data_IF_067842796251
#
_entry.id   IF_067842796251
#
_cell.length_a   1.000
_cell.length_b   1.000
_cell.length_c   1.000
_cell.angle_alpha   90.00
_cell.angle_beta   90.00
_cell.angle_gamma   90.00
#
_symmetry.space_group_name_H-M   'P 1'
#
loop_
_entity.id
_entity.type
_entity.pdbx_description
1 polymer ?
#
# COMPACT_ATOMS: atom_id res chain seq x y z
N UNK A 1 16.59 25.20 24.16
CA UNK A 1 15.82 24.92 24.96
C UNK A 1 14.69 23.86 24.10
N UNK A 2 14.64 22.86 23.99
CA UNK A 2 13.35 21.95 23.40
C UNK A 2 12.28 22.64 23.99
N UNK A 3 11.01 23.30 24.01
CA UNK A 3 9.43 23.53 24.44
C UNK A 3 8.84 21.83 24.79
N UNK A 4 8.59 22.00 26.30
CA UNK A 4 7.71 21.11 26.67
C UNK A 4 6.25 21.65 26.93
N UNK A 5 5.30 20.99 25.83
CA UNK A 5 4.05 21.26 25.98
C UNK A 5 3.46 21.07 27.55
N UNK A 6 2.51 22.13 27.92
CA UNK A 6 1.52 21.70 29.14
C UNK A 6 0.44 21.54 29.00
N UNK A 7 -0.14 20.29 29.31
CA UNK A 7 -1.18 19.37 28.79
C UNK A 7 -1.99 19.30 30.22
N UNK A 8 -1.63 19.89 31.38
CA UNK A 8 -2.18 19.28 32.56
C UNK A 8 -2.70 20.43 33.33
N UNK A 9 -3.26 21.95 32.50
CA UNK A 9 -3.63 23.16 32.97
C UNK A 9 -4.54 23.02 34.27
N UNK A 10 -4.65 23.54 35.32
CA UNK A 10 -5.44 23.80 36.68
C UNK A 10 -6.13 25.29 36.60
N UNK A 11 -7.21 25.13 36.58
CA UNK A 11 -7.96 26.40 37.07
C UNK A 11 -7.48 27.76 37.49
N UNK A 12 -6.12 27.54 38.15
CA UNK A 12 -5.53 28.64 39.04
C UNK A 12 -4.32 28.72 38.35
N UNK A 13 -3.68 27.66 36.97
CA UNK A 13 -2.53 28.08 36.37
C UNK A 13 -2.65 29.36 35.62
N UNK A 14 -1.86 30.38 35.96
CA UNK A 14 -1.49 31.34 34.77
C UNK A 14 -1.48 31.11 33.41
N UNK A 15 -2.57 32.11 32.62
CA UNK A 15 -2.28 32.05 31.13
C UNK A 15 -1.42 33.15 30.60
N UNK A 16 -0.74 32.72 30.19
CA UNK A 16 -0.29 34.53 29.18
C UNK A 16 -0.30 34.21 27.73
N UNK A 17 0.00 35.70 27.26
CA UNK A 17 0.01 35.85 25.81
C UNK A 17 0.95 34.77 25.11
N UNK A 18 1.94 34.96 25.57
CA UNK A 18 3.13 33.55 25.37
C UNK A 18 2.36 31.98 24.92
N UNK A 19 1.64 31.58 25.77
CA UNK A 19 0.66 30.62 25.94
C UNK A 19 -0.37 30.67 24.85
N UNK A 20 -1.26 31.29 25.02
CA UNK A 20 -2.23 31.61 23.65
C UNK A 20 -1.66 31.52 22.56
N UNK A 21 -0.43 32.46 21.99
CA UNK A 21 -0.01 32.87 20.76
C UNK A 21 0.83 31.50 20.15
N UNK A 22 1.43 30.28 21.30
CA UNK A 22 1.84 29.32 21.30
C UNK A 22 0.58 27.98 20.75
N UNK A 23 -0.46 28.16 20.76
CA UNK A 23 -1.49 27.40 21.30
C UNK A 23 -2.30 27.59 19.67
N UNK A 24 -2.61 29.19 18.95
CA UNK A 24 -2.90 29.02 18.02
C UNK A 24 -2.07 29.19 16.69
N UNK A 25 -0.76 28.88 16.81
CA UNK A 25 -0.22 28.59 15.89
C UNK A 25 0.34 26.79 16.12
N UNK A 26 -0.31 26.08 16.59
CA UNK A 26 0.14 24.81 17.62
C UNK A 26 -1.68 23.88 17.02
N UNK A 27 -1.93 25.25 16.53
CA UNK A 27 -3.49 24.65 15.83
C UNK A 27 -3.38 24.57 14.43
N UNK A 28 -3.10 26.44 13.85
CA UNK A 28 -2.55 26.91 12.29
C UNK A 28 -1.99 25.29 12.08
N UNK A 29 -0.93 25.09 12.65
CA UNK A 29 0.21 24.05 12.01
C UNK A 29 -0.25 22.83 11.79
N UNK A 30 -1.17 22.40 12.78
CA UNK A 30 -1.74 20.97 12.58
C UNK A 30 -3.08 21.20 11.26
N UNK A 31 -3.90 21.89 11.30
CA UNK A 31 -4.54 22.42 10.01
C UNK A 31 -3.66 22.35 8.88
N UNK A 32 -2.48 23.23 8.82
CA UNK A 32 -1.81 22.85 7.65
C UNK A 32 -1.28 21.38 7.13
N UNK A 33 -0.94 21.27 7.79
CA UNK A 33 -1.11 19.23 8.02
C UNK A 33 -1.82 18.16 7.61
N UNK A 34 -3.04 18.82 8.64
CA UNK A 34 -4.16 18.03 8.05
C UNK A 34 -4.26 18.38 6.10
N UNK A 35 -4.42 19.61 5.79
CA UNK A 35 -4.67 19.78 4.72
C UNK A 35 -3.70 19.15 3.90
N UNK A 36 -2.53 18.94 3.98
CA UNK A 36 -1.55 18.32 3.12
C UNK A 36 -1.87 16.79 2.61
N UNK A 37 -2.23 16.32 4.49
CA UNK A 37 -2.52 14.59 4.59
C UNK A 37 -3.66 14.24 3.99
N UNK A 38 -4.80 14.96 3.88
CA UNK A 38 -6.18 14.95 3.23
C UNK A 38 -5.73 14.96 1.54
N UNK A 39 -4.73 15.78 1.11
CA UNK A 39 -4.50 15.45 -0.23
C UNK A 39 -3.75 14.56 -0.69
N UNK A 40 -2.82 14.05 -0.02
CA UNK A 40 -2.03 12.99 -0.08
C UNK A 40 -3.00 11.24 -0.09
N UNK A 41 -4.31 11.52 0.66
CA UNK A 41 -5.17 10.54 1.17
C UNK A 41 -6.01 10.47 -0.26
N UNK A 42 -6.56 11.64 -0.22
CA UNK A 42 -7.08 11.65 -1.51
C UNK A 42 -6.20 11.43 -3.09
N UNK A 43 -5.00 11.50 -3.17
CA UNK A 43 -4.35 10.71 -4.27
C UNK A 43 -4.20 9.55 -4.26
N UNK A 44 -3.47 9.01 -3.24
CA UNK A 44 -3.96 7.18 -3.20
C UNK A 44 -4.47 6.53 -3.13
N UNK A 45 -6.60 6.84 -2.44
CA UNK A 45 -7.47 6.36 -3.46
C UNK A 45 -7.48 6.57 -4.86
N UNK A 46 -6.89 7.31 -5.27
CA UNK A 46 -6.98 7.28 -6.92
C UNK A 46 -6.21 6.21 -7.28
N UNK A 47 -5.07 6.54 -7.02
CA UNK A 47 -4.02 5.41 -7.95
C UNK A 47 -4.22 4.16 -7.16
N UNK A 48 -5.02 3.57 -6.27
CA UNK A 48 -5.50 2.49 -5.49
C UNK A 48 -6.82 2.19 -6.51
N UNK A 49 -7.95 3.13 -6.83
CA UNK A 49 -8.94 2.82 -8.09
C UNK A 49 -8.43 2.57 -9.29
N UNK A 50 -7.31 3.21 -9.48
CA UNK A 50 -6.46 2.84 -10.73
C UNK A 50 -6.23 1.83 -11.03
N UNK A 51 -5.32 1.24 -9.54
CA UNK A 51 -4.52 0.12 -9.49
C UNK A 51 -6.02 -1.11 -10.13
N UNK A 52 -7.01 -1.11 -8.82
CA UNK A 52 -8.01 -2.24 -8.99
C UNK A 52 -8.99 -2.07 -10.36
N UNK A 53 -9.05 -0.85 -11.07
CA UNK A 53 -9.14 -1.36 -12.48
C UNK A 53 -8.48 -1.42 -13.55
N UNK A 54 -6.95 -1.56 -13.31
CA UNK A 54 -5.95 -2.01 -14.64
C UNK A 54 -5.74 -3.24 -14.54
N UNK A 55 -5.63 -4.21 -12.75
CA UNK A 55 -5.56 -5.01 -12.71
C UNK A 55 -6.71 -6.02 -12.90
N UNK A 56 -6.88 -6.71 -14.37
CA UNK A 56 -7.86 -7.64 -15.31
C UNK A 56 -8.39 -8.51 -14.02
N UNK A 57 -9.88 -8.04 -13.49
CA UNK A 57 -10.16 -8.92 -12.38
C UNK A 57 -9.77 -10.43 -11.85
N UNK A 58 -8.71 -9.66 -11.55
CA UNK A 58 -8.05 -11.09 -10.21
C UNK A 58 -7.42 -12.39 -11.23
N UNK A 59 -6.67 -11.65 -12.25
CA UNK A 59 -6.50 -12.71 -12.85
C UNK A 59 -7.53 -13.54 -13.30
N UNK A 60 -8.95 -13.75 -12.84
CA UNK A 60 -10.01 -14.64 -12.61
C UNK A 60 -10.52 -15.04 -13.82
N UNK A 61 -10.09 -15.04 -14.78
CA UNK A 61 -10.51 -14.92 -16.44
C UNK A 61 -8.60 -14.93 -17.15
N UNK A 62 -7.79 -14.98 -16.41
CA UNK A 62 -6.08 -15.12 -17.32
C UNK A 62 -6.16 -16.67 -17.34
N UNK A 63 -6.85 -16.92 -18.98
CA UNK A 63 -6.70 -18.07 -19.29
C UNK A 63 -5.37 -18.52 -19.73
N UNK A 64 -4.34 -18.20 -19.02
CA UNK A 64 -3.13 -18.86 -19.47
C UNK A 64 -3.02 -20.34 -20.14
N UNK A 65 -3.83 -20.11 -21.51
CA UNK A 65 -3.35 -21.07 -22.51
C UNK A 65 -2.41 -20.90 -23.05
N UNK A 66 -1.16 -21.89 -22.43
CA UNK A 66 0.06 -22.38 -22.85
C UNK A 66 -0.57 -23.08 -23.98
N UNK A 67 -0.23 -22.17 -25.28
CA UNK A 67 -0.17 -22.39 -26.48
C UNK A 67 1.40 -23.50 -26.54
N UNK A 68 1.42 -24.86 -26.31
CA UNK A 68 2.94 -25.55 -26.21
C UNK A 68 2.71 -25.81 -27.92
N UNK A 69 2.17 -25.27 -29.08
CA UNK A 69 2.44 -25.97 -30.15
C UNK A 69 3.99 -25.46 -31.08
N UNK A 70 4.62 -24.24 -30.49
CA UNK A 70 5.55 -23.91 -30.67
C UNK A 70 7.09 -24.51 -29.89
N UNK A 71 6.80 -25.33 -28.76
CA UNK A 71 7.76 -26.07 -28.26
C UNK A 71 8.58 -26.91 -28.77
N UNK A 72 9.74 -27.10 -29.56
CA UNK A 72 10.59 -27.81 -29.97
C UNK A 72 11.12 -29.07 -29.07
N UNK A 73 11.00 -28.92 -27.99
CA UNK A 73 11.03 -29.89 -27.23
C UNK A 73 11.13 -29.93 -25.49
N UNK A 74 10.65 -30.58 -24.32
CA UNK A 74 10.73 -31.27 -23.23
C UNK A 74 11.92 -32.03 -23.21
N UNK A 75 12.42 -31.65 -21.95
CA UNK A 75 13.70 -32.30 -21.17
C UNK A 75 13.21 -32.70 -20.21
N UNK A 76 13.16 -34.20 -19.68
CA UNK A 76 12.89 -34.49 -18.31
C UNK A 76 14.33 -34.72 -17.69
N UNK A 77 14.02 -34.69 -16.37
CA UNK A 77 15.54 -34.40 -15.30
C UNK A 77 15.49 -34.92 -14.18
N UNK A 78 14.58 -35.65 -14.25
CA UNK A 78 14.60 -36.89 -13.34
C UNK A 78 13.29 -37.63 -13.77
N UNK A 79 13.07 -39.07 -13.72
CA UNK A 79 12.09 -39.90 -13.77
C UNK A 79 12.50 -40.55 -15.32
N UNK A 80 11.55 -41.68 -16.03
CA UNK A 80 12.04 -41.85 -17.81
C UNK A 80 10.73 -41.86 -18.31
N UNK A 81 10.66 -41.78 -19.87
CA UNK A 81 9.29 -42.38 -20.34
C UNK A 81 9.06 -44.03 -20.10
N UNK A 82 7.87 -44.42 -19.82
CA UNK A 82 7.35 -45.36 -20.05
C UNK A 82 6.47 -45.58 -21.31
N UNK A 83 7.01 -46.01 -22.52
CA UNK A 83 6.34 -46.23 -24.05
C UNK A 83 5.28 -47.38 -23.75
N UNK A 84 5.07 -48.44 -23.51
CA UNK A 84 4.12 -49.18 -23.29
C UNK A 84 3.00 -48.58 -22.46
N UNK A 85 2.94 -47.24 -21.90
CA UNK A 85 1.77 -46.89 -21.04
C UNK A 85 1.69 -45.34 -21.71
N UNK A 86 2.52 -44.90 -22.93
CA UNK A 86 2.63 -43.51 -22.60
C UNK A 86 2.75 -42.42 -21.65
N UNK A 87 3.66 -42.63 -20.68
CA UNK A 87 3.24 -41.60 -19.59
C UNK A 87 4.88 -41.73 -19.12
N UNK A 88 4.80 -40.55 -18.28
CA UNK A 88 6.29 -40.32 -17.64
C UNK A 88 6.21 -40.99 -16.52
N UNK A 89 7.19 -41.78 -15.80
CA UNK A 89 7.55 -42.43 -14.62
C UNK A 89 8.15 -41.77 -13.82
N UNK A 90 8.43 -41.44 -12.88
CA UNK A 90 9.45 -40.99 -11.39
C UNK A 90 9.84 -42.21 -10.88
#
# INVERSE_FOLDING_TARGET
MTYIAKTDWKQDDPVTEVDINRWEKGIADAHAQIAVLAADVSNLKTRVNVMESTLPENFLYNHFKDDLSTIDGIKVIRGYYNEAQSRLEV
#
